data_IF_188336152946
#
_entry.id   IF_188336152946
#
_cell.length_a   1.000
_cell.length_b   1.000
_cell.length_c   1.000
_cell.angle_alpha   90.00
_cell.angle_beta   90.00
_cell.angle_gamma   90.00
#
_symmetry.space_group_name_H-M   'P 1'
#
loop_
_entity.id
_entity.type
_entity.pdbx_description
1 polymer ?
#
# COMPACT_ATOMS: atom_id res chain seq x y z
N UNK A 1 6.23 -12.23 -1.80
CA UNK A 1 7.12 -10.59 -1.65
C UNK A 1 8.39 -10.79 -2.64
N UNK A 2 8.47 -9.18 -2.93
CA UNK A 2 9.02 -8.44 -4.01
C UNK A 2 10.05 -7.84 -3.28
N UNK A 3 11.34 -8.27 -3.75
CA UNK A 3 12.59 -7.59 -3.12
C UNK A 3 13.09 -6.24 -3.83
N UNK A 4 13.90 -5.43 -3.24
CA UNK A 4 14.23 -4.45 -4.04
C UNK A 4 15.36 -4.06 -3.50
N UNK A 5 15.94 -3.26 -3.68
CA UNK A 5 17.72 -3.26 -3.06
C UNK A 5 17.43 -2.75 -0.95
N UNK A 6 16.56 -1.94 -0.70
CA UNK A 6 16.22 -1.33 0.32
C UNK A 6 15.05 -2.07 1.19
N UNK A 7 14.13 -1.89 0.05
CA UNK A 7 12.44 -2.41 0.81
C UNK A 7 12.06 -3.93 -0.09
N UNK A 8 11.62 -4.23 0.49
CA UNK A 8 10.13 -5.19 -0.24
C UNK A 8 8.79 -4.71 0.03
N UNK A 9 8.14 -5.50 -0.79
CA UNK A 9 6.89 -5.42 -0.95
C UNK A 9 6.02 -6.67 -0.40
N UNK A 10 5.46 -7.24 0.42
CA UNK A 10 4.56 -8.05 0.69
C UNK A 10 3.17 -8.05 1.20
N UNK A 11 2.45 -9.18 1.64
CA UNK A 11 1.16 -9.26 1.62
C UNK A 11 0.48 -8.52 2.91
N UNK A 12 -0.31 -7.40 3.19
CA UNK A 12 -0.74 -7.17 4.24
C UNK A 12 -0.98 -7.84 5.33
N UNK A 13 -0.43 -7.64 6.14
CA UNK A 13 -1.18 -8.54 7.28
C UNK A 13 -1.99 -7.58 8.56
N UNK A 14 -2.67 -8.55 9.17
CA UNK A 14 -4.20 -8.50 10.06
C UNK A 14 -3.02 -7.18 11.21
N UNK A 15 -1.58 -7.43 11.96
CA UNK A 15 -0.81 -6.36 12.76
C UNK A 15 -0.43 -5.15 11.90
N UNK A 16 -0.90 -5.47 10.51
CA UNK A 16 -0.60 -3.92 9.90
C UNK A 16 -1.55 -2.58 10.25
N UNK A 17 -2.81 -2.96 10.18
CA UNK A 17 -3.82 -2.40 10.43
C UNK A 17 -3.75 -1.21 11.33
N UNK A 18 -3.58 -1.27 12.61
CA UNK A 18 -3.55 -0.42 13.20
C UNK A 18 -2.15 1.23 13.18
N UNK A 19 -0.96 0.28 12.30
CA UNK A 19 -0.32 1.60 11.51
C UNK A 19 -0.78 2.24 10.63
N UNK A 20 -1.61 0.97 9.97
CA UNK A 20 -1.99 1.65 8.09
C UNK A 20 -3.25 2.83 8.94
N UNK A 21 -4.13 2.64 9.92
CA UNK A 21 -5.11 3.43 10.24
C UNK A 21 -4.39 5.07 11.33
N UNK A 22 -3.43 4.80 11.57
CA UNK A 22 -2.90 6.00 11.89
C UNK A 22 -2.18 7.13 10.90
N UNK A 23 -1.73 6.23 9.91
CA UNK A 23 -0.94 6.99 8.90
C UNK A 23 -2.04 7.76 8.29
N UNK A 24 -3.11 6.92 7.82
CA UNK A 24 -3.77 7.36 6.93
C UNK A 24 -5.18 8.36 7.84
N UNK A 25 -5.47 8.67 9.09
CA UNK A 25 -6.05 9.60 9.72
C UNK A 25 -5.15 10.90 10.10
N UNK A 26 -3.68 11.01 9.22
CA UNK A 26 -3.25 12.13 9.15
C UNK A 26 -3.94 12.66 8.15
N UNK A 27 -3.69 14.71 8.66
CA UNK A 27 -4.40 15.33 7.96
C UNK A 27 -3.65 15.71 6.62
N UNK A 28 -2.42 15.56 6.82
CA UNK A 28 -1.49 15.21 5.33
C UNK A 28 -1.78 14.83 4.56
N UNK A 29 -1.57 13.37 5.03
CA UNK A 29 -1.93 11.55 4.34
C UNK A 29 -3.43 12.22 3.48
N UNK A 30 -4.41 12.31 3.98
CA UNK A 30 -6.21 12.03 4.14
C UNK A 30 -5.92 13.29 3.02
N UNK A 31 -5.88 14.14 2.55
CA UNK A 31 -5.69 15.02 1.31
C UNK A 31 -5.61 13.98 0.21
N UNK A 32 -4.85 13.28 0.29
CA UNK A 32 -4.59 12.13 -1.04
C UNK A 32 -5.26 11.08 -1.02
N UNK A 33 -6.32 10.79 -0.30
CA UNK A 33 -7.10 9.62 -0.12
C UNK A 33 -8.82 10.04 -0.69
N UNK A 34 -9.39 9.14 -0.93
CA UNK A 34 -10.28 9.52 -1.37
C UNK A 34 -11.58 9.00 -0.17
N UNK A 35 -10.98 8.76 1.07
CA UNK A 35 -11.70 8.40 2.15
C UNK A 35 -11.82 9.67 3.33
N UNK A 36 -12.37 9.94 3.16
CA UNK A 36 -12.61 11.34 4.28
C UNK A 36 -12.67 11.43 5.32
N UNK A 37 -13.42 10.45 6.10
CA UNK A 37 -13.85 9.58 7.37
C UNK A 37 -12.77 9.58 8.66
N UNK A 38 -12.80 9.88 9.68
CA UNK A 38 -11.91 9.74 10.92
C UNK A 38 -12.03 7.98 10.79
N UNK A 39 -11.25 7.28 10.67
CA UNK A 39 -10.90 5.89 10.49
C UNK A 39 -10.73 5.71 12.26
N UNK A 40 -11.29 4.57 12.32
CA UNK A 40 -11.46 3.70 13.43
C UNK A 40 -10.88 1.90 13.42
N UNK A 41 -10.52 1.52 13.96
CA UNK A 41 -10.19 -0.13 13.78
C UNK A 41 -11.32 -0.83 13.23
N UNK A 42 -12.07 -0.67 13.15
CA UNK A 42 -13.14 -1.48 12.52
C UNK A 42 -13.28 -0.95 11.38
N UNK A 43 -13.19 -0.01 10.76
CA UNK A 43 -13.44 0.30 9.19
C UNK A 43 -12.17 -0.05 8.77
N UNK A 44 -10.90 -0.25 9.49
CA UNK A 44 -9.89 -0.75 8.81
C UNK A 44 -9.73 -1.73 8.80
N UNK A 45 -10.41 -2.59 9.68
CA UNK A 45 -10.26 -3.94 9.22
C UNK A 45 -11.39 -4.17 8.41
N UNK A 46 -12.85 -3.78 8.44
CA UNK A 46 -13.44 -3.90 6.81
C UNK A 46 -12.64 -3.80 5.68
N UNK A 47 -11.77 -2.39 5.67
CA UNK A 47 -11.07 -2.44 4.49
C UNK A 47 -9.79 -3.37 4.04
N UNK A 48 -9.42 -4.18 5.17
CA UNK A 48 -8.43 -5.51 5.09
C UNK A 48 -9.69 -6.37 4.47
N UNK A 49 -10.61 -6.56 5.11
CA UNK A 49 -11.97 -7.89 4.77
C UNK A 49 -12.44 -7.58 3.54
N UNK A 50 -12.54 -6.83 3.00
CA UNK A 50 -13.57 -6.20 1.74
C UNK A 50 -12.07 -5.85 0.42
N UNK A 51 -11.30 -5.38 0.64
CA UNK A 51 -10.26 -4.86 0.24
C UNK A 51 -9.40 -5.55 -0.40
N UNK A 52 -8.11 -5.91 0.74
CA UNK A 52 -7.67 -7.26 0.94
C UNK A 52 -7.23 -8.52 0.61
N UNK A 53 -8.52 -8.73 1.11
CA UNK A 53 -8.62 -10.36 1.39
C UNK A 53 -9.72 -10.64 -0.13
N UNK A 54 -10.94 -10.28 -0.07
CA UNK A 54 -11.90 -10.58 -0.96
C UNK A 54 -11.99 -10.11 -2.28
N UNK A 55 -11.11 -8.46 -2.86
CA UNK A 55 -11.43 -7.96 -3.60
C UNK A 55 -10.69 -8.43 -4.99
N UNK A 56 -10.87 -9.09 -6.09
CA UNK A 56 -10.25 -9.64 -7.00
C UNK A 56 -9.94 -8.18 -8.25
N UNK A 57 -10.33 -7.14 -7.70
CA UNK A 57 -9.72 -6.26 -8.30
C UNK A 57 -9.05 -4.74 -7.85
N UNK A 58 -8.51 -5.64 -6.16
CA UNK A 58 -7.59 -4.73 -5.61
C UNK A 58 -6.26 -5.75 -5.20
N UNK A 59 -4.98 -5.25 -5.55
CA UNK A 59 -3.67 -6.13 -5.10
C UNK A 59 -3.00 -5.21 -4.04
N UNK A 60 -3.20 -5.29 -2.84
CA UNK A 60 -2.40 -4.12 -2.05
C UNK A 60 -1.04 -4.94 -1.19
N UNK A 61 -0.36 -4.18 -0.67
CA UNK A 61 1.20 -4.62 -0.35
C UNK A 61 1.42 -3.78 0.69
N UNK A 62 2.08 -4.10 1.97
CA UNK A 62 2.91 -3.47 2.68
C UNK A 62 4.24 -3.11 2.10
N UNK A 63 4.83 -1.91 2.40
CA UNK A 63 6.18 -2.09 2.56
C UNK A 63 6.68 -2.20 3.78
N UNK A 64 7.86 -2.37 3.14
CA UNK A 64 8.95 -3.17 4.58
C UNK A 64 10.51 -2.97 4.64
N UNK A 65 11.18 -2.61 5.72
CA UNK A 65 12.92 -2.03 4.79
C UNK A 65 13.13 -4.19 4.69
N UNK A 66 13.96 -3.92 4.06
CA UNK A 66 14.59 -5.07 3.85
C UNK A 66 15.60 -5.74 5.38
N UNK A 67 16.10 -4.41 5.85
CA UNK A 67 16.91 -5.55 7.25
C UNK A 67 15.92 -5.38 8.30
N UNK A 68 14.87 -4.83 8.52
CA UNK A 68 14.64 -4.38 9.81
C UNK A 68 12.72 -5.56 9.82
N UNK A 69 12.42 -5.50 8.53
CA UNK A 69 11.27 -6.02 8.12
C UNK A 69 10.05 -4.67 8.54
N UNK A 70 10.48 -3.86 9.13
CA UNK A 70 9.45 -2.92 9.73
C UNK A 70 9.07 -1.93 8.93
N UNK A 71 7.34 -2.18 9.13
CA UNK A 71 6.19 -1.26 8.45
C UNK A 71 6.87 0.13 7.98
N UNK A 72 6.43 0.60 6.82
CA UNK A 72 6.82 1.48 6.17
C UNK A 72 6.06 2.53 5.75
N UNK A 73 5.39 1.34 4.83
CA UNK A 73 4.19 2.14 4.23
C UNK A 73 2.94 1.19 3.31
N UNK A 74 2.36 1.52 2.48
CA UNK A 74 1.31 0.80 1.47
C UNK A 74 1.24 1.04 0.38
N UNK A 75 1.22 -0.11 -0.69
CA UNK A 75 1.25 0.44 -1.99
C UNK A 75 0.44 -0.76 -2.51
N UNK A 76 -0.34 -0.43 -4.05
CA UNK A 76 -1.44 -1.28 -4.43
C UNK A 76 -1.70 -1.00 -5.90
N UNK A 77 -2.29 -2.05 -6.31
CA UNK A 77 -3.63 -1.72 -7.52
C UNK A 77 -4.52 -2.02 -7.21
N UNK A 78 -5.16 -0.93 -7.60
CA UNK A 78 -6.40 -0.66 -7.48
C UNK A 78 -7.65 -0.57 -8.66
N UNK A 79 -8.70 -0.96 -8.12
CA UNK A 79 -9.84 -0.91 -9.43
C UNK A 79 -9.44 -1.04 -11.00
N UNK A 80 -8.81 -2.35 -10.95
CA UNK A 80 -8.13 -3.41 -11.56
C UNK A 80 -9.45 -3.97 -13.05
N UNK A 81 -9.07 -3.44 -14.47
CA UNK A 81 -9.66 -3.75 -14.90
C UNK A 81 -9.20 -4.91 -15.77
N UNK A 82 -9.60 -5.57 -15.63
CA UNK A 82 -9.01 -7.30 -16.41
C UNK A 82 -8.99 -7.28 -17.96
N UNK A 83 -10.37 -6.72 -18.59
CA UNK A 83 -10.59 -6.31 -19.65
C UNK A 83 -9.52 -5.53 -21.02
N UNK A 84 -9.30 -4.27 -19.90
CA UNK A 84 -8.50 -3.60 -20.52
C UNK A 84 -7.27 -3.43 -19.82
N UNK A 85 -6.97 -4.34 -18.91
CA UNK A 85 -5.26 -4.50 -18.50
C UNK A 85 -5.31 -3.13 -17.81
N UNK A 86 -5.54 -2.48 -17.20
CA UNK A 86 -5.01 -1.22 -16.14
C UNK A 86 -5.57 -0.71 -14.96
N UNK A 87 -5.04 -0.28 -14.08
CA UNK A 87 -5.51 -0.15 -12.91
C UNK A 87 -5.06 1.20 -12.12
N UNK A 88 -5.37 1.60 -11.52
CA UNK A 88 -5.13 2.93 -10.64
C UNK A 88 -3.97 2.30 -9.52
N UNK A 89 -2.60 3.33 -9.47
CA UNK A 89 -1.27 2.86 -8.37
C UNK A 89 -1.80 3.79 -6.80
N UNK A 90 -1.57 3.21 -5.96
CA UNK A 90 -1.90 3.49 -4.92
C UNK A 90 -0.63 3.43 -4.26
N UNK A 91 0.08 4.75 -3.63
CA UNK A 91 1.39 4.43 -2.72
C UNK A 91 1.62 5.38 -1.78
N UNK A 92 1.84 5.03 -0.61
CA UNK A 92 2.24 6.25 0.28
C UNK A 92 3.42 5.69 1.06
N UNK A 93 4.26 6.49 2.16
CA UNK A 93 5.69 6.20 2.92
C UNK A 93 4.71 6.46 4.26
N UNK A 94 4.48 5.94 5.33
CA UNK A 94 3.99 6.74 6.69
C UNK A 94 5.20 7.00 7.31
N UNK A 95 6.80 6.23 6.96
CA UNK A 95 8.03 6.40 7.79
C UNK A 95 8.35 7.78 8.08
N UNK A 96 8.49 8.06 9.00
CA UNK A 96 9.17 9.55 9.22
C UNK A 96 8.66 10.41 8.82
N UNK A 97 7.26 10.24 8.69
CA UNK A 97 6.20 11.44 8.48
C UNK A 97 5.88 11.79 7.21
N UNK A 98 6.96 11.22 5.91
CA UNK A 98 6.56 11.52 4.82
C UNK A 98 5.66 10.70 3.79
N UNK A 99 4.67 11.14 3.45
CA UNK A 99 3.76 10.79 2.30
C UNK A 99 4.79 10.26 0.64
N UNK A 100 5.34 11.25 0.58
CA UNK A 100 6.26 10.37 -0.26
C UNK A 100 8.04 10.83 -0.09
N UNK A 101 8.92 9.77 0.27
CA UNK A 101 10.08 10.44 1.20
C UNK A 101 11.03 10.35 -0.17
N UNK A 102 12.33 11.16 0.64
CA UNK A 102 13.44 11.75 -0.13
C UNK A 102 14.45 10.48 -0.63
N UNK A 103 14.56 9.75 0.51
CA UNK A 103 15.02 8.71 0.14
C UNK A 103 14.73 7.05 -0.85
N UNK A 104 14.46 7.70 -1.68
CA UNK A 104 13.66 6.93 -2.67
C UNK A 104 12.70 5.45 -2.59
N UNK A 105 12.33 5.39 -1.07
CA UNK A 105 11.59 3.99 -0.76
C UNK A 105 10.45 3.87 -1.53
N UNK A 106 9.34 5.41 -1.86
CA UNK A 106 8.34 5.35 -2.64
C UNK A 106 8.65 4.96 -4.46
N UNK A 107 9.57 5.44 -4.49
CA UNK A 107 10.01 5.10 -6.00
C UNK A 107 10.80 3.49 -6.54
N UNK A 108 11.30 2.93 -5.42
CA UNK A 108 11.63 1.24 -5.14
C UNK A 108 10.46 1.08 -5.08
N UNK A 109 8.86 1.48 -4.62
CA UNK A 109 7.95 0.74 -4.29
C UNK A 109 7.15 0.74 -5.44
N UNK A 110 7.32 1.53 -6.03
CA UNK A 110 6.58 2.08 -7.53
C UNK A 110 7.38 0.58 -8.41
N UNK A 111 8.65 0.74 -8.74
CA UNK A 111 9.24 -0.21 -9.22
C UNK A 111 8.90 -1.45 -9.05
N UNK A 112 8.75 -2.09 -7.63
CA UNK A 112 8.15 -3.29 -7.56
C UNK A 112 6.87 -3.53 -7.81
N UNK A 113 6.06 -2.49 -7.71
CA UNK A 113 4.41 -2.85 -8.12
C UNK A 113 4.41 -2.51 -9.39
N UNK A 114 5.28 -2.34 -10.14
CA UNK A 114 5.26 -2.32 -11.68
C UNK A 114 5.57 -3.15 -12.00
N UNK A 115 6.51 -4.08 -11.57
CA UNK A 115 7.01 -5.17 -12.07
C UNK A 115 5.82 -6.30 -11.70
N UNK A 116 5.31 -5.95 -10.51
CA UNK A 116 4.20 -7.50 -10.61
C UNK A 116 2.83 -7.26 -11.41
N UNK A 117 2.58 -5.82 -11.34
CA UNK A 117 1.42 -6.02 -12.53
C UNK A 117 1.73 -6.05 -13.96
N UNK A 118 3.17 -5.93 -14.48
CA UNK A 118 3.33 -6.55 -15.94
C UNK A 118 3.48 -8.29 -15.59
N UNK A 119 4.45 -8.51 -14.63
CA UNK A 119 4.53 -10.22 -15.04
C UNK A 119 3.67 -10.80 -14.48
N UNK A 120 3.37 -10.59 -13.42
CA UNK A 120 2.20 -11.78 -12.57
C UNK A 120 0.67 -11.21 -13.02
N UNK A 121 0.16 -10.14 -13.43
CA UNK A 121 -0.85 -9.84 -13.90
C UNK A 121 -0.87 -9.77 -15.35
N UNK A 122 -0.09 -9.36 -16.15
CA UNK A 122 0.03 -9.17 -17.56
C UNK A 122 -0.56 -7.79 -17.88
#
# INVERSE_FOLDING_TARGET
MYKGKKIYIDAVRREDLPQLMLWRNKPEYRKFFREYRELNIDMQQRWYESKVLNDNTTEMFAIRFNDTDELIGCCGLCYINWIYRNADLSLYIGWNESYIDEEGYAEEGCRLLFNFGFRELG
#
